data_IF_241609280335
#
_entry.id   IF_241609280335
#
_cell.length_a   1.000
_cell.length_b   1.000
_cell.length_c   1.000
_cell.angle_alpha   90.00
_cell.angle_beta   90.00
_cell.angle_gamma   90.00
#
_symmetry.space_group_name_H-M   'P 1'
#
loop_
_entity.id
_entity.type
_entity.pdbx_description
1 polymer ?
#
# COMPACT_ATOMS: atom_id res chain seq x y z
N UNK A 1 -15.33 12.80 7.76
CA UNK A 1 -16.27 11.79 7.48
C UNK A 1 -16.18 10.23 7.05
N UNK A 2 -16.70 9.41 7.47
CA UNK A 2 -16.63 8.34 7.26
C UNK A 2 -17.36 7.33 5.81
N UNK A 3 -16.84 7.45 4.94
CA UNK A 3 -17.49 6.68 3.58
C UNK A 3 -17.98 5.01 3.68
N UNK A 4 -18.55 4.32 3.08
CA UNK A 4 -19.28 2.81 2.89
C UNK A 4 -18.55 2.76 1.65
N UNK A 5 -17.72 1.72 1.27
CA UNK A 5 -17.46 1.52 0.07
C UNK A 5 -17.16 -0.11 0.08
N UNK A 6 -17.52 -0.69 -1.71
CA UNK A 6 -17.19 -2.22 -1.53
C UNK A 6 -16.21 -2.05 -2.62
N UNK A 7 -16.00 -3.31 -2.48
CA UNK A 7 -14.86 -3.64 -3.74
C UNK A 7 -15.00 -5.00 -4.36
N UNK A 8 -15.95 -5.16 -5.51
CA UNK A 8 -15.90 -5.98 -6.18
C UNK A 8 -17.49 -7.30 -5.07
N UNK A 9 -18.37 -6.54 -4.71
CA UNK A 9 -19.14 -7.21 -3.33
C UNK A 9 -18.32 -7.47 -2.44
N UNK A 10 -16.97 -7.47 -2.34
CA UNK A 10 -16.26 -7.46 -0.65
C UNK A 10 -16.18 -6.01 -0.17
N UNK A 11 -16.60 -6.63 1.01
CA UNK A 11 -16.34 -5.08 1.96
C UNK A 11 -15.17 -5.09 2.48
N UNK A 12 -14.25 -5.87 2.63
CA UNK A 12 -12.80 -6.18 2.76
C UNK A 12 -11.82 -4.74 2.31
N UNK A 13 -12.01 -3.59 2.46
CA UNK A 13 -11.38 -2.37 1.51
C UNK A 13 -10.24 -2.43 2.06
N UNK A 14 -9.50 -2.85 3.11
CA UNK A 14 -8.20 -2.82 3.88
C UNK A 14 -7.69 -3.85 3.29
N UNK A 15 -7.56 -4.38 2.36
CA UNK A 15 -7.31 -5.71 1.67
C UNK A 15 -6.61 -4.72 -0.42
N UNK A 16 -7.89 -4.08 -0.19
CA UNK A 16 -7.23 -3.61 -1.91
C UNK A 16 -7.06 -2.48 -1.74
N UNK A 17 -6.70 -1.59 -0.45
CA UNK A 17 -6.51 -0.28 -0.70
C UNK A 17 -5.40 0.16 0.20
N UNK A 18 -4.46 0.64 0.49
CA UNK A 18 -3.64 1.96 1.21
C UNK A 18 -3.64 2.73 1.49
N UNK A 19 -3.78 3.21 2.35
CA UNK A 19 -4.24 4.88 2.49
C UNK A 19 -3.23 5.08 3.95
N UNK A 20 -2.24 6.20 3.43
CA UNK A 20 -1.37 7.02 3.69
C UNK A 20 -1.74 8.23 4.09
N UNK A 21 -1.24 9.49 5.33
CA UNK A 21 -1.32 10.98 5.06
C UNK A 21 -0.61 12.01 3.88
N UNK A 22 0.41 10.49 2.82
CA UNK A 22 0.60 11.30 1.84
C UNK A 22 0.22 10.44 0.42
N UNK A 23 0.43 9.30 0.17
CA UNK A 23 -0.40 8.69 -0.75
C UNK A 23 -1.15 7.86 -0.47
N UNK A 24 -2.37 7.44 -1.63
CA UNK A 24 -3.03 6.57 -1.19
C UNK A 24 -2.82 5.17 -2.54
N UNK A 25 -2.76 4.09 -2.64
CA UNK A 25 -2.48 2.96 -3.37
C UNK A 25 -3.97 2.58 -3.25
N UNK A 26 -4.27 1.64 -4.79
CA UNK A 26 -5.80 1.32 -5.07
C UNK A 26 -4.98 0.00 -5.69
N UNK A 27 -6.00 -0.99 -5.76
CA UNK A 27 -5.77 -2.14 -6.49
C UNK A 27 -6.10 -2.09 -7.25
N UNK A 28 -5.36 -2.15 -8.66
CA UNK A 28 -5.68 -2.29 -10.19
C UNK A 28 -7.06 -3.37 -10.71
N UNK A 29 -7.89 -3.09 -11.02
CA UNK A 29 -9.01 -3.79 -11.44
C UNK A 29 -10.42 -3.72 -10.52
N UNK A 30 -10.06 -2.57 -9.93
CA UNK A 30 -11.84 -2.19 -8.88
C UNK A 30 -12.69 -2.02 -10.22
N UNK A 31 -13.79 -1.89 -9.38
CA UNK A 31 -15.29 -0.74 -10.25
C UNK A 31 -14.66 0.46 -9.90
N UNK A 32 -15.35 1.32 -11.53
CA UNK A 32 -15.18 2.28 -11.20
C UNK A 32 -16.25 3.49 -10.19
N UNK A 33 -16.83 2.46 -9.73
CA UNK A 33 -17.58 2.53 -8.55
C UNK A 33 -16.51 3.33 -7.26
N UNK A 34 -15.71 2.13 -6.89
CA UNK A 34 -14.74 2.55 -6.15
C UNK A 34 -13.66 3.05 -6.38
N UNK A 35 -13.27 3.40 -7.33
CA UNK A 35 -12.50 5.02 -7.59
C UNK A 35 -12.90 6.15 -7.81
N UNK A 36 -14.09 6.69 -8.14
CA UNK A 36 -14.85 7.11 -8.04
C UNK A 36 -15.12 7.83 -7.13
N UNK A 37 -15.18 6.63 -6.00
CA UNK A 37 -15.60 7.54 -4.20
C UNK A 37 -14.26 8.18 -4.17
N UNK A 38 -13.34 7.09 -4.18
CA UNK A 38 -11.83 7.30 -3.14
C UNK A 38 -11.40 8.43 -3.72
N UNK A 39 -11.53 8.51 -5.14
CA UNK A 39 -11.03 9.87 -5.69
C UNK A 39 -11.54 11.16 -5.37
N UNK A 40 -13.07 10.84 -5.78
CA UNK A 40 -13.38 12.36 -4.83
C UNK A 40 -13.53 12.96 -3.51
N UNK A 41 -12.83 12.30 -2.72
CA UNK A 41 -12.58 12.40 -1.21
C UNK A 41 -11.11 12.93 -0.98
N UNK A 42 -10.17 12.08 -1.85
CA UNK A 42 -8.90 12.33 -2.18
C UNK A 42 -8.02 12.67 -3.10
N UNK A 43 -8.22 12.79 -4.36
CA UNK A 43 -7.63 13.14 -5.25
C UNK A 43 -7.23 14.68 -5.26
N UNK A 44 -8.06 15.31 -4.37
CA UNK A 44 -7.76 16.96 -4.08
C UNK A 44 -6.54 17.10 -3.01
N UNK A 45 -6.06 16.18 -2.27
CA UNK A 45 -5.11 16.04 -0.92
C UNK A 45 -4.10 15.08 -0.97
N UNK A 46 -4.38 14.01 -1.75
CA UNK A 46 -3.01 13.20 -1.60
C UNK A 46 -3.38 12.22 -3.26
N UNK A 47 -2.23 11.63 -4.05
CA UNK A 47 -2.39 11.38 -5.10
C UNK A 47 -2.67 9.98 -4.67
N UNK A 48 -3.84 9.33 -5.55
CA UNK A 48 -4.49 8.39 -5.66
C UNK A 48 -3.45 7.38 -6.63
N UNK A 49 -3.13 5.87 -6.43
CA UNK A 49 -2.14 5.46 -7.33
C UNK A 49 -2.71 3.99 -7.84
N UNK A 50 -3.55 3.69 -8.88
CA UNK A 50 -3.63 2.49 -9.05
C UNK A 50 -2.38 1.85 -9.77
N UNK A 51 -2.54 0.70 -8.94
CA UNK A 51 -1.52 -0.40 -9.15
C UNK A 51 -1.72 -1.63 -8.34
N UNK A 52 -0.69 -2.77 -8.96
CA UNK A 52 -0.63 -4.17 -8.54
C UNK A 52 0.67 -4.13 -8.23
N UNK A 53 0.85 -5.11 -6.76
CA UNK A 53 2.25 -5.70 -5.99
C UNK A 53 2.31 -7.05 -6.29
N UNK A 54 3.50 -7.35 -6.81
CA UNK A 54 3.35 -8.73 -7.00
C UNK A 54 2.65 -9.21 -7.88
N UNK A 55 1.93 -9.01 -8.78
CA UNK A 55 1.09 -9.10 -9.67
C UNK A 55 -0.43 -9.56 -9.28
N UNK A 56 -0.44 -8.94 -7.89
CA UNK A 56 -1.91 -9.19 -7.27
C UNK A 56 -2.60 -7.94 -6.99
N UNK A 57 -3.89 -8.23 -7.19
CA UNK A 57 -4.68 -6.71 -6.44
C UNK A 57 -4.62 -6.38 -5.31
N UNK A 58 -4.18 -7.27 -4.17
CA UNK A 58 -4.35 -7.13 -2.93
C UNK A 58 -3.80 -6.23 -2.36
N UNK A 59 -3.27 -5.06 -2.79
CA UNK A 59 -2.00 -4.38 -2.54
C UNK A 59 -2.08 -3.62 -1.09
N UNK A 60 -3.28 -3.97 -0.10
CA UNK A 60 -3.25 -3.26 1.05
C UNK A 60 -2.24 -4.07 2.25
N UNK A 61 -2.52 -5.64 1.30
CA UNK A 61 -2.30 -6.98 2.41
C UNK A 61 -0.34 -6.83 2.34
N UNK A 62 0.22 -6.67 0.98
CA UNK A 62 1.11 -7.34 0.59
C UNK A 62 2.35 -5.80 0.97
N UNK A 63 1.71 -4.10 0.72
CA UNK A 63 2.64 -3.30 1.32
C UNK A 63 1.79 -2.49 2.41
N UNK A 64 2.99 -1.87 2.82
CA UNK A 64 3.00 -1.38 4.07
C UNK A 64 3.63 0.08 3.81
N UNK A 65 3.17 0.70 4.67
CA UNK A 65 3.58 2.34 4.53
C UNK A 65 3.07 3.15 5.26
N UNK A 66 4.02 4.81 5.46
CA UNK A 66 3.71 5.57 6.36
C UNK A 66 3.70 6.83 5.19
N UNK A 67 3.53 8.42 5.89
CA UNK A 67 3.92 9.16 5.07
C UNK A 67 5.82 9.60 4.55
N UNK A 68 6.40 8.93 4.99
CA UNK A 68 7.93 8.45 4.74
C UNK A 68 8.32 7.62 4.24
N UNK A 69 7.54 6.27 3.60
CA UNK A 69 7.68 4.90 3.16
C UNK A 69 7.08 4.14 2.93
N UNK A 70 7.32 3.34 1.86
CA UNK A 70 6.45 2.42 1.32
C UNK A 70 7.29 0.89 1.40
N UNK A 71 7.21 0.05 2.02
CA UNK A 71 7.41 -1.12 2.07
C UNK A 71 6.59 -2.37 1.17
N UNK A 72 7.07 -2.86 -0.13
CA UNK A 72 6.80 -3.58 -1.08
C UNK A 72 7.78 -5.15 -0.80
N UNK A 73 6.93 -6.46 -1.00
CA UNK A 73 7.67 -7.22 -1.15
C UNK A 73 8.79 -7.60 -2.28
N UNK A 74 9.48 -8.51 -1.89
CA UNK A 74 10.64 -8.76 -2.89
C UNK A 74 9.74 -9.54 -4.40
N UNK A 75 8.64 -9.64 -4.02
CA UNK A 75 8.24 -10.50 -5.81
C UNK A 75 7.76 -9.02 -6.39
N UNK A 76 8.03 -8.23 -6.09
CA UNK A 76 7.29 -7.36 -6.52
C UNK A 76 7.80 -6.64 -7.71
N UNK A 77 7.76 -6.51 -9.37
CA UNK A 77 7.95 -6.25 -10.58
C UNK A 77 8.97 -5.41 -10.56
N UNK A 78 9.64 -4.77 -11.48
CA UNK A 78 10.46 -3.56 -11.36
C UNK A 78 9.53 -2.64 -12.17
N UNK A 79 8.79 -2.99 -13.51
CA UNK A 79 7.76 -2.18 -13.78
C UNK A 79 6.52 -1.54 -12.42
N UNK A 80 6.02 -2.48 -11.96
CA UNK A 80 5.26 -2.59 -10.96
C UNK A 80 5.99 -0.90 -10.30
N UNK A 81 7.08 -1.19 -9.65
CA UNK A 81 7.67 -0.59 -8.61
C UNK A 81 8.22 0.93 -9.79
N UNK A 82 8.65 0.53 -10.29
CA UNK A 82 8.79 1.86 -11.25
C UNK A 82 7.67 2.65 -11.70
N UNK A 83 6.20 2.40 -11.82
CA UNK A 83 5.20 3.52 -11.57
C UNK A 83 4.71 3.45 -10.50
N UNK A 84 4.94 2.51 -9.18
CA UNK A 84 4.86 3.48 -7.87
C UNK A 84 5.29 4.69 -7.77
N UNK A 85 7.21 4.70 -8.09
CA UNK A 85 8.14 5.47 -8.23
C UNK A 85 8.03 7.07 -8.78
N UNK A 86 7.35 6.72 -9.96
CA UNK A 86 7.04 7.79 -11.05
C UNK A 86 5.68 8.43 -9.97
N UNK A 87 4.58 7.60 -9.56
CA UNK A 87 3.30 8.19 -9.15
C UNK A 87 3.34 9.13 -7.49
N UNK A 88 4.42 8.42 -6.58
CA UNK A 88 4.53 9.13 -5.99
C UNK A 88 5.27 9.97 -5.27
N UNK A 89 5.21 10.94 -4.27
CA UNK A 89 6.23 12.15 -3.71
C UNK A 89 7.77 11.48 -3.49
N UNK A 90 8.77 12.12 -4.23
CA UNK A 90 9.80 12.40 -4.21
C UNK A 90 10.46 11.68 -2.64
N UNK A 91 9.86 12.98 -1.43
CA UNK A 91 9.78 12.20 -0.31
C UNK A 91 9.62 10.80 0.19
N UNK A 92 9.05 10.16 -0.45
CA UNK A 92 8.61 8.98 0.05
C UNK A 92 9.41 7.24 -0.55
N UNK A 93 10.17 7.22 0.58
CA UNK A 93 11.39 6.21 0.34
C UNK A 93 10.78 4.72 -0.17
N UNK A 94 10.59 4.43 -1.32
CA UNK A 94 10.21 3.10 -1.76
C UNK A 94 11.32 2.21 -1.52
N UNK A 95 10.83 0.67 -0.48
CA UNK A 95 12.06 -0.37 -0.47
C UNK A 95 11.20 -1.67 -0.73
N UNK A 96 12.07 -2.71 -1.21
CA UNK A 96 11.81 -3.70 -1.09
C UNK A 96 12.07 -4.64 0.21
N UNK A 97 11.54 -5.18 0.44
CA UNK A 97 11.96 -6.09 1.73
C UNK A 97 11.79 -7.51 1.40
N UNK A 98 12.92 -9.07 2.05
CA UNK A 98 12.42 -9.94 1.65
C UNK A 98 11.29 -10.33 3.25
N UNK A 99 10.66 -10.72 3.41
CA UNK A 99 10.12 -11.78 4.10
C UNK A 99 8.98 -12.78 4.12
N UNK A 100 9.69 -13.53 5.00
CA UNK A 100 9.00 -15.18 4.74
C UNK A 100 7.96 -15.67 5.41
N UNK A 101 7.42 -14.83 6.58
CA UNK A 101 6.46 -15.38 7.60
C UNK A 101 4.79 -15.20 6.92
N UNK A 102 4.81 -13.91 6.10
CA UNK A 102 3.54 -13.56 5.80
C UNK A 102 3.80 -12.23 5.18
N UNK A 103 2.39 -11.88 4.37
CA UNK A 103 2.81 -10.25 3.52
C UNK A 103 2.14 -9.39 4.66
N UNK A 104 3.30 -8.28 4.04
CA UNK A 104 3.86 -7.14 4.87
C UNK A 104 2.81 -6.54 5.62
N UNK A 105 1.65 -6.35 4.79
CA UNK A 105 0.08 -5.84 5.63
C UNK A 105 -0.31 -6.58 6.83
N UNK A 106 -0.19 -7.68 6.38
CA UNK A 106 -0.53 -8.50 7.75
C UNK A 106 0.67 -8.56 8.95
N UNK A 107 1.71 -7.96 9.07
CA UNK A 107 2.73 -8.21 9.99
C UNK A 107 3.20 -7.19 10.61
N UNK A 108 2.70 -5.76 9.64
CA UNK A 108 3.36 -4.88 9.97
C UNK A 108 2.02 -3.91 9.85
N UNK A 109 1.48 -3.34 11.22
CA UNK A 109 1.36 -1.69 11.12
C UNK A 109 1.84 -0.83 11.59
N UNK A 110 2.17 0.17 10.93
CA UNK A 110 2.61 1.83 10.83
C UNK A 110 2.15 2.60 10.96
N UNK A 111 1.99 3.56 11.47
CA UNK A 111 1.86 4.78 11.61
C UNK A 111 3.48 6.22 10.89
N UNK A 112 3.22 7.02 11.47
CA UNK A 112 4.38 8.28 11.08
C UNK A 112 5.00 8.32 12.46
N UNK A 113 5.00 7.63 13.09
CA UNK A 113 5.93 7.51 14.64
C UNK A 113 6.35 5.98 15.28
N UNK A 114 5.29 4.79 14.92
CA UNK A 114 5.25 3.91 15.36
C UNK A 114 4.99 2.62 15.08
N UNK A 115 5.45 1.63 14.57
CA UNK A 115 4.99 0.54 14.15
C UNK A 115 4.97 -0.61 15.30
N UNK A 116 4.24 -1.41 14.65
CA UNK A 116 3.80 -3.04 15.57
C UNK A 116 4.05 -3.75 14.55
N UNK A 117 5.43 -4.68 14.85
CA UNK A 117 5.72 -6.05 14.19
C UNK A 117 5.66 -6.92 14.85
N UNK A 118 5.21 -8.08 14.11
CA UNK A 118 5.23 -9.94 14.57
C UNK A 118 6.51 -10.06 14.85
N UNK A 119 6.33 -10.58 16.15
CA UNK A 119 7.03 -10.99 17.55
C UNK A 119 8.46 -11.86 16.51
N UNK A 120 8.20 -12.62 15.62
CA UNK A 120 9.00 -13.25 14.86
C UNK A 120 9.24 -13.18 13.85
N UNK A 121 9.35 -11.85 13.36
CA UNK A 121 9.50 -10.73 11.85
C UNK A 121 11.11 -11.00 12.42
N UNK A 122 11.88 -11.52 11.03
CA UNK A 122 13.48 -11.83 10.64
C UNK A 122 14.03 -10.33 10.83
N UNK A 123 15.52 -10.50 11.83
CA UNK A 123 16.05 -9.23 12.08
C UNK A 123 16.55 -8.66 11.41
N UNK A 124 15.74 -8.52 10.05
CA UNK A 124 16.49 -7.74 8.38
C UNK A 124 17.04 -6.38 8.76
N UNK A 125 18.50 -6.54 8.78
CA UNK A 125 19.19 -5.05 8.93
C UNK A 125 18.07 -4.19 7.82
N UNK A 126 17.91 -3.20 8.17
CA UNK A 126 17.96 -2.17 7.39
C UNK A 126 18.79 -2.01 6.37
N UNK A 127 20.15 -2.34 5.84
CA UNK A 127 21.21 -1.82 5.60
C UNK A 127 21.20 -0.76 5.45
N UNK A 128 21.97 0.48 5.46
CA UNK A 128 22.07 1.98 5.04
C UNK A 128 22.82 2.15 3.75
#
# INVERSE_FOLDING_TARGET
MALRVDYEGSNDVGVFCNLTNSYCLVGVGATQNFYSLVEAELADVIPVVHTSVAATRIVGRVSVGNRKGLLVPNATTDQELQHIRNALPDEVKIRRVDERLSALGNVIVANDHVALVHADISKVRFTS
#
